data_IF_250693003799
#
_entry.id   IF_250693003799
#
_cell.length_a   1.000
_cell.length_b   1.000
_cell.length_c   1.000
_cell.angle_alpha   90.00
_cell.angle_beta   90.00
_cell.angle_gamma   90.00
#
_symmetry.space_group_name_H-M   'P 1'
#
loop_
_entity.id
_entity.type
_entity.pdbx_description
1 polymer ?
#
# COMPACT_ATOMS: atom_id res chain seq x y z
N UNK A 1 6.69 0.65 17.20
CA UNK A 1 6.93 -0.47 16.12
C UNK A 1 5.86 -0.56 14.70
N UNK A 2 6.38 -0.75 13.46
CA UNK A 2 5.50 -1.02 12.49
C UNK A 2 5.39 -2.68 12.36
N UNK A 3 4.06 -3.27 12.59
CA UNK A 3 3.71 -3.81 12.66
C UNK A 3 4.00 -5.14 11.18
N UNK A 4 4.53 -6.03 11.70
CA UNK A 4 4.53 -6.72 10.05
C UNK A 4 2.93 -7.09 9.33
N UNK A 5 2.62 -6.30 8.47
CA UNK A 5 1.46 -6.31 7.69
C UNK A 5 1.53 -7.83 7.65
N UNK A 6 0.20 -8.64 7.84
CA UNK A 6 0.62 -10.46 7.58
C UNK A 6 -1.15 -10.28 7.18
N UNK A 7 -1.76 -11.38 6.75
CA UNK A 7 -2.58 -11.65 5.91
C UNK A 7 -3.70 -12.41 7.83
N UNK A 8 -4.74 -12.38 7.52
CA UNK A 8 -5.63 -12.97 8.86
C UNK A 8 -5.61 -14.18 8.91
N UNK A 9 -4.90 -14.68 7.87
CA UNK A 9 -4.84 -16.71 7.71
C UNK A 9 -3.46 -16.48 8.20
N UNK A 10 -3.67 -17.33 9.56
CA UNK A 10 -2.39 -17.50 9.99
C UNK A 10 -2.25 -19.01 9.34
N UNK A 11 -0.26 -19.70 9.68
CA UNK A 11 -0.04 -20.76 9.18
C UNK A 11 -0.74 -21.89 10.03
N UNK A 12 -0.33 -23.24 10.11
CA UNK A 12 -0.24 -24.55 10.53
C UNK A 12 -0.17 -24.12 12.32
N UNK A 13 1.09 -23.61 12.36
CA UNK A 13 2.40 -23.43 13.31
C UNK A 13 1.63 -21.96 14.40
N UNK A 14 0.89 -21.58 14.00
CA UNK A 14 -0.43 -20.20 14.54
C UNK A 14 0.21 -18.77 14.19
N UNK A 15 1.62 -19.21 12.95
CA UNK A 15 1.95 -18.00 13.16
C UNK A 15 1.41 -16.82 11.81
N UNK A 16 1.47 -16.08 12.07
CA UNK A 16 0.90 -14.97 10.81
C UNK A 16 1.40 -14.93 9.23
N UNK A 17 0.45 -15.47 8.31
CA UNK A 17 1.31 -15.59 7.12
C UNK A 17 1.89 -14.11 6.44
N UNK A 18 2.89 -14.08 5.61
CA UNK A 18 3.13 -12.82 5.47
C UNK A 18 2.25 -12.70 4.12
N UNK A 19 2.48 -11.34 3.51
CA UNK A 19 1.94 -11.18 2.83
C UNK A 19 2.71 -11.59 1.06
N UNK A 20 1.83 -12.39 0.14
CA UNK A 20 2.38 -12.62 -0.94
C UNK A 20 2.74 -11.21 -1.53
N UNK A 21 3.95 -11.60 -2.75
CA UNK A 21 4.38 -10.68 -3.16
C UNK A 21 3.46 -10.63 -4.67
N UNK A 22 3.18 -9.39 -5.07
CA UNK A 22 2.49 -9.13 -6.15
C UNK A 22 3.09 -8.96 -7.36
N UNK A 23 2.41 -9.58 -8.49
CA UNK A 23 3.28 -9.53 -9.44
C UNK A 23 2.48 -9.03 -10.03
N UNK A 24 0.99 -8.27 -10.74
CA UNK A 24 -0.15 -7.55 -11.34
C UNK A 24 0.05 -6.39 -10.48
N UNK A 25 0.13 -5.24 -11.33
CA UNK A 25 0.01 -4.13 -11.25
C UNK A 25 -1.64 -3.83 -10.54
N UNK A 26 -2.45 -4.36 -11.29
CA UNK A 26 -3.83 -4.03 -10.27
C UNK A 26 -3.79 -4.79 -8.81
N UNK A 27 -3.17 -5.61 -8.68
CA UNK A 27 -3.47 -6.54 -7.63
C UNK A 27 -2.66 -5.15 -6.43
N UNK A 28 -1.74 -5.18 -6.97
CA UNK A 28 -0.54 -4.41 -6.12
C UNK A 28 -1.29 -3.22 -5.61
N UNK A 29 -2.04 -2.20 -6.60
CA UNK A 29 -2.31 -1.01 -6.14
C UNK A 29 -3.93 -1.64 -5.00
N UNK A 30 -4.50 -2.72 -5.07
CA UNK A 30 -5.41 -2.87 -4.15
C UNK A 30 -4.79 -3.38 -2.73
N UNK A 31 -4.01 -4.07 -2.85
CA UNK A 31 -2.64 -4.60 -1.83
C UNK A 31 -2.38 -3.30 -0.92
N UNK A 32 -1.83 -2.15 -1.75
CA UNK A 32 -1.28 -0.76 -1.40
C UNK A 32 -2.24 0.21 -0.41
N UNK A 33 -3.32 0.09 -1.16
CA UNK A 33 -4.34 0.81 -0.34
C UNK A 33 -4.86 0.27 0.79
N UNK A 34 -4.89 -1.14 0.95
CA UNK A 34 -5.52 -1.76 2.24
C UNK A 34 -4.35 -1.65 3.10
N UNK A 35 -2.85 -1.65 3.24
CA UNK A 35 -1.64 -1.52 3.61
C UNK A 35 -1.90 -0.27 4.09
N UNK A 36 -2.08 0.61 3.70
CA UNK A 36 -2.13 1.97 4.17
C UNK A 36 -3.43 2.04 4.90
N UNK A 37 -4.77 1.58 4.80
CA UNK A 37 -6.05 1.74 5.28
C UNK A 37 -5.57 1.14 6.74
N UNK A 38 -4.74 0.24 7.12
CA UNK A 38 -4.37 -0.34 8.15
C UNK A 38 -3.81 0.05 8.93
N UNK A 39 -2.66 0.97 8.37
CA UNK A 39 -1.64 1.75 9.09
C UNK A 39 -1.95 2.63 9.61
N UNK A 40 -3.31 3.51 8.83
CA UNK A 40 -3.66 4.71 9.53
C UNK A 40 -4.78 4.68 10.60
N UNK A 41 -5.35 3.09 10.67
CA UNK A 41 -6.67 2.72 11.27
C UNK A 41 -7.76 3.00 11.03
N UNK A 42 -7.96 3.84 9.66
CA UNK A 42 -9.43 3.84 8.99
C UNK A 42 -9.37 3.79 7.53
N UNK A 43 -10.48 3.89 6.70
CA UNK A 43 -10.83 4.06 5.23
C UNK A 43 -10.20 4.87 4.84
N UNK A 44 -9.34 5.24 3.82
CA UNK A 44 -8.93 5.87 2.48
C UNK A 44 -9.99 6.70 2.05
N UNK A 45 -10.37 8.32 2.11
CA UNK A 45 -11.26 9.10 1.69
C UNK A 45 -11.18 8.82 0.36
N UNK A 46 -12.30 9.29 -0.95
CA UNK A 46 -12.15 8.96 -2.52
C UNK A 46 -10.99 9.92 -2.53
N UNK A 47 -10.89 11.28 -2.48
CA UNK A 47 -10.25 12.13 -2.66
C UNK A 47 -8.57 11.54 -2.01
N UNK A 48 -7.81 10.91 -1.46
CA UNK A 48 -7.22 10.41 -0.89
C UNK A 48 -6.70 9.16 -1.58
N UNK A 49 -5.32 9.08 -2.12
CA UNK A 49 -5.04 8.55 -3.47
C UNK A 49 -3.08 7.79 -2.23
N UNK A 50 -2.96 6.64 -2.89
CA UNK A 50 -1.32 6.10 -2.17
C UNK A 50 -0.87 6.05 -3.36
N UNK A 51 0.21 6.77 -3.26
CA UNK A 51 1.37 7.36 -3.92
C UNK A 51 2.85 6.64 -3.81
N UNK A 52 3.42 5.60 -4.33
CA UNK A 52 4.43 4.89 -4.87
C UNK A 52 5.92 5.46 -4.94
N UNK A 53 6.19 6.24 -3.59
CA UNK A 53 7.40 6.90 -3.88
C UNK A 53 8.59 6.45 -4.87
N UNK A 54 8.75 5.31 -5.04
CA UNK A 54 9.97 4.68 -6.31
C UNK A 54 9.39 4.67 -7.35
N UNK A 55 7.96 4.63 -8.11
CA UNK A 55 7.45 5.17 -8.74
C UNK A 55 7.56 3.67 -9.51
N UNK A 56 7.57 2.27 -8.67
CA UNK A 56 7.67 0.73 -9.01
C UNK A 56 6.37 0.32 -7.90
N UNK A 57 5.03 0.53 -8.98
CA UNK A 57 3.75 0.02 -8.19
C UNK A 57 3.58 -1.38 -7.70
N UNK A 58 5.03 -2.32 -7.88
CA UNK A 58 4.95 -3.49 -7.24
C UNK A 58 5.50 -3.39 -5.85
N UNK A 59 6.41 -2.63 -5.74
CA UNK A 59 7.04 -2.70 -3.94
C UNK A 59 5.89 -1.99 -3.15
N UNK A 60 5.12 -2.62 -2.48
CA UNK A 60 4.46 -2.22 -1.54
C UNK A 60 4.90 -2.22 -0.36
N UNK A 61 6.31 -2.10 0.14
CA UNK A 61 6.66 -1.66 1.42
C UNK A 61 5.64 -0.62 1.86
N UNK A 62 5.71 -0.75 2.88
CA UNK A 62 4.71 0.77 3.97
C UNK A 62 5.78 1.70 3.87
N UNK A 63 6.97 1.99 3.87
CA UNK A 63 7.58 2.66 3.89
C UNK A 63 7.93 3.46 2.39
N UNK A 64 7.21 2.71 1.26
CA UNK A 64 7.19 3.13 -0.09
C UNK A 64 5.77 4.22 -0.63
N UNK A 65 4.81 3.44 0.63
CA UNK A 65 3.68 4.08 0.23
C UNK A 65 3.59 5.13 0.85
N UNK A 66 2.85 6.24 0.45
CA UNK A 66 2.81 7.49 1.04
C UNK A 66 1.02 7.90 0.85
N UNK A 67 0.57 8.61 1.70
CA UNK A 67 -1.16 8.92 1.27
C UNK A 67 -0.77 10.31 0.66
N UNK A 68 -2.00 10.76 -0.13
CA UNK A 68 -1.72 12.03 -1.04
C UNK A 68 -2.96 12.20 -1.07
N UNK A 69 -3.68 13.94 -1.07
CA UNK A 69 -4.52 14.29 -0.87
C UNK A 69 -4.88 14.79 -2.48
N UNK A 70 -5.45 13.89 -3.10
CA UNK A 70 -6.25 15.02 -4.19
C UNK A 70 -5.01 14.25 -5.76
N UNK A 71 -5.57 14.72 -6.77
CA UNK A 71 -5.06 13.90 -7.66
C UNK A 71 -3.43 15.16 -8.43
N UNK A 72 -4.33 15.91 -8.28
CA UNK A 72 -3.27 17.89 -8.87
C UNK A 72 -1.89 16.85 -8.06
N UNK A 73 -2.01 17.36 -6.02
CA UNK A 73 -0.69 17.10 -5.43
C UNK A 73 -0.09 15.37 -5.90
N UNK A 74 -0.72 14.80 -6.41
CA UNK A 74 -0.46 13.43 -6.48
C UNK A 74 0.32 13.74 -8.20
N UNK A 75 -0.29 14.01 -9.11
CA UNK A 75 0.28 14.28 -10.24
C UNK A 75 1.84 15.74 -10.16
N UNK A 76 1.87 15.79 -9.31
CA UNK A 76 2.95 17.30 -8.88
C UNK A 76 4.63 16.62 -8.55
N UNK A 77 4.32 14.72 -7.72
CA UNK A 77 5.16 14.66 -6.53
C UNK A 77 6.06 13.63 -8.28
N UNK A 78 5.45 13.37 -9.08
CA UNK A 78 6.00 13.06 -10.18
C UNK A 78 6.17 14.12 -11.61
N UNK A 79 6.36 15.40 -11.93
CA UNK A 79 6.42 15.93 -12.98
C UNK A 79 7.20 15.13 -14.24
N UNK A 80 6.41 14.60 -15.09
CA UNK A 80 6.62 14.17 -16.54
C UNK A 80 6.89 12.67 -16.95
N UNK A 81 6.28 12.22 -16.09
CA UNK A 81 5.50 10.34 -16.24
C UNK A 81 4.33 10.21 -17.17
#
# INVERSE_FOLDING_TARGET
>A
MPSKISTSRRKSDGKPRKLRKVKNIRSARRQARRLVEVRIGRKLKKKELVHHKDGKTTNNSPKNLKVVRGQRRHGRIHPGK
#
